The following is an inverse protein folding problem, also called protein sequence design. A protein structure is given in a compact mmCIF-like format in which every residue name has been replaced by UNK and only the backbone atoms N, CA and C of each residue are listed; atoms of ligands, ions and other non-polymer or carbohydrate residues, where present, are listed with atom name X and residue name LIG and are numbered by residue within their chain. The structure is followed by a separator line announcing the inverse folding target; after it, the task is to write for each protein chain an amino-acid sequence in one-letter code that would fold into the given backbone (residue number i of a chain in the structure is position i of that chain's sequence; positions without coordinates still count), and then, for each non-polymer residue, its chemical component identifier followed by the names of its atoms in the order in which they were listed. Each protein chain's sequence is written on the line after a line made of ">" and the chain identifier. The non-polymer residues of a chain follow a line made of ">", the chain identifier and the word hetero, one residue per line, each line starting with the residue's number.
data_IF_549041512798
#
_entry.id   IF_549041512798
#
_cell.length_a   1.000
_cell.length_b   1.000
_cell.length_c   1.000
_cell.angle_alpha   90.00
_cell.angle_beta   90.00
_cell.angle_gamma   90.00
#
_symmetry.space_group_name_H-M   'P 1'
#
loop_
_entity.id
_entity.type
_entity.pdbx_description
1 polymer ?
#
# COMPACT_ATOMS: atom_id res chain seq x y z
N UNK A 1 -25.77 -20.21 -26.84
CA UNK A 1 -25.54 -18.61 -27.09
C UNK A 1 -24.01 -18.70 -27.58
N UNK A 2 -23.82 -18.18 -28.22
CA UNK A 2 -22.48 -18.03 -29.17
C UNK A 2 -22.10 -16.96 -28.66
N UNK A 3 -20.45 -17.32 -28.05
CA UNK A 3 -19.83 -16.45 -27.63
C UNK A 3 -19.57 -15.22 -28.90
N UNK A 4 -19.92 -15.32 -29.95
CA UNK A 4 -19.82 -13.98 -31.38
C UNK A 4 -19.86 -13.55 -30.85
N UNK A 5 -21.35 -13.37 -30.41
CA UNK A 5 -22.22 -12.18 -29.85
C UNK A 5 -21.52 -11.25 -29.43
N UNK A 6 -20.86 -12.18 -28.07
CA UNK A 6 -20.31 -11.05 -27.25
C UNK A 6 -19.09 -10.60 -27.50
N UNK A 7 -18.80 -11.10 -28.79
CA UNK A 7 -17.53 -10.55 -29.57
C UNK A 7 -17.65 -9.52 -30.31
N UNK A 8 -18.62 -10.07 -30.88
CA UNK A 8 -18.86 -8.43 -32.18
C UNK A 8 -19.71 -7.44 -31.47
N UNK A 9 -20.35 -7.42 -30.09
CA UNK A 9 -20.57 -6.36 -29.39
C UNK A 9 -19.08 -5.71 -28.53
N UNK A 10 -18.23 -6.54 -28.08
CA UNK A 10 -17.12 -5.95 -27.77
C UNK A 10 -16.37 -5.43 -28.90
N UNK A 11 -16.30 -5.76 -30.29
CA UNK A 11 -15.68 -4.87 -31.39
C UNK A 11 -16.23 -4.19 -31.93
N UNK A 12 -17.61 -4.02 -31.70
CA UNK A 12 -19.02 -3.50 -32.11
C UNK A 12 -18.16 -1.28 -31.54
N UNK A 13 -18.35 -1.65 -29.65
CA UNK A 13 -18.28 -0.56 -29.07
C UNK A 13 -17.00 -0.74 -28.45
N UNK A 14 -15.94 -1.07 -27.99
CA UNK A 14 -15.23 -1.48 -26.74
C UNK A 14 -14.40 -0.11 -26.99
N UNK A 15 -13.70 1.10 -26.39
CA UNK A 15 -13.53 2.12 -26.62
C UNK A 15 -13.51 3.21 -27.69
N UNK A 16 -15.25 3.09 -27.98
CA UNK A 16 -15.86 3.86 -29.31
C UNK A 16 -17.02 4.10 -28.32
N UNK A 17 -17.13 4.53 -27.15
CA UNK A 17 -18.41 4.46 -26.82
C UNK A 17 -18.61 6.31 -26.81
N UNK A 18 -19.44 6.99 -26.81
CA UNK A 18 -20.39 7.96 -27.30
C UNK A 18 -21.72 8.59 -26.39
N UNK A 19 -21.93 9.53 -26.06
CA UNK A 19 -23.23 10.14 -26.10
C UNK A 19 -24.16 9.60 -26.99
N UNK A 20 -23.97 10.27 -27.82
CA UNK A 20 -24.63 9.75 -29.50
C UNK A 20 -25.12 7.96 -29.65
N UNK A 21 -24.24 6.95 -29.32
CA UNK A 21 -24.48 5.64 -28.67
C UNK A 21 -24.38 4.98 -28.16
N UNK A 22 -24.12 5.52 -26.94
CA UNK A 22 -24.40 5.36 -25.38
C UNK A 22 -25.95 3.97 -25.05
N UNK A 23 -26.92 4.94 -25.69
CA UNK A 23 -28.04 4.20 -25.78
C UNK A 23 -28.50 3.03 -26.21
N UNK A 24 -27.75 2.97 -27.33
CA UNK A 24 -27.64 1.45 -28.42
C UNK A 24 -26.79 0.34 -27.66
N UNK A 25 -25.33 0.87 -27.06
CA UNK A 25 -24.73 -0.13 -26.09
C UNK A 25 -25.22 -0.66 -25.06
N UNK A 26 -26.51 0.31 -24.17
CA UNK A 26 -27.44 -0.61 -23.10
C UNK A 26 -27.68 -1.17 -23.68
N UNK A 27 -28.72 -1.14 -24.76
CA UNK A 27 -30.00 -1.83 -25.26
C UNK A 27 -29.63 -3.18 -26.13
N UNK A 28 -27.96 -3.23 -26.61
CA UNK A 28 -27.24 -4.41 -27.29
C UNK A 28 -26.81 -5.11 -26.42
N UNK A 29 -26.70 -4.97 -24.86
CA UNK A 29 -25.87 -5.47 -23.60
C UNK A 29 -26.58 -7.26 -23.19
N UNK A 30 -25.82 -8.08 -23.82
CA UNK A 30 -26.95 -9.33 -22.71
C UNK A 30 -26.09 -9.99 -21.60
N UNK A 31 -27.09 -9.50 -20.65
CA UNK A 31 -26.25 -10.27 -19.46
C UNK A 31 -25.90 -11.81 -19.31
N UNK A 32 -26.83 -12.23 -20.26
CA UNK A 32 -26.23 -13.98 -20.49
C UNK A 32 -24.91 -14.09 -20.79
N UNK A 33 -24.12 -12.90 -21.36
CA UNK A 33 -22.50 -12.92 -21.34
C UNK A 33 -21.97 -13.51 -20.16
N UNK A 34 -22.36 -13.51 -19.11
CA UNK A 34 -21.98 -14.15 -17.51
C UNK A 34 -21.78 -15.19 -17.85
N UNK A 35 -22.01 -16.47 -18.60
CA UNK A 35 -21.50 -17.26 -18.75
C UNK A 35 -19.65 -17.63 -19.37
N UNK A 36 -19.84 -16.41 -20.01
CA UNK A 36 -18.21 -16.61 -20.69
C UNK A 36 -17.18 -16.27 -19.75
N UNK A 37 -17.35 -15.91 -18.16
CA UNK A 37 -16.25 -15.93 -17.76
C UNK A 37 -15.39 -16.81 -17.32
N UNK A 38 -15.63 -18.33 -17.87
CA UNK A 38 -15.34 -19.27 -17.73
C UNK A 38 -14.75 -19.87 -19.05
N UNK A 39 -14.64 -18.79 -20.34
CA UNK A 39 -13.89 -19.32 -20.91
C UNK A 39 -12.38 -18.41 -20.87
N UNK A 40 -11.93 -19.72 -21.10
CA UNK A 40 -10.37 -19.96 -20.42
C UNK A 40 -9.50 -19.70 -22.10
N UNK A 41 -10.17 -19.77 -23.28
CA UNK A 41 -9.55 -19.45 -24.41
C UNK A 41 -9.63 -18.10 -25.10
N UNK A 42 -8.65 -17.30 -24.56
CA UNK A 42 -8.34 -15.68 -24.79
C UNK A 42 -7.07 -15.82 -25.39
N UNK A 43 -6.32 -16.45 -26.59
CA UNK A 43 -4.37 -15.79 -26.93
C UNK A 43 -4.46 -14.62 -27.30
N UNK A 44 -5.28 -13.75 -26.91
CA UNK A 44 -5.18 -12.28 -26.82
C UNK A 44 -3.61 -12.55 -25.97
N UNK A 45 -2.93 -11.76 -26.33
CA UNK A 45 -1.18 -11.30 -25.59
C UNK A 45 -1.30 -11.07 -24.01
N UNK A 46 -2.83 -10.30 -23.87
CA UNK A 46 -3.36 -9.98 -22.68
C UNK A 46 -4.29 -10.69 -22.05
N UNK A 47 -4.95 -11.61 -22.18
CA UNK A 47 -5.84 -12.84 -21.45
C UNK A 47 -7.08 -11.93 -21.13
N UNK A 48 -7.78 -10.74 -21.44
CA UNK A 48 -8.83 -10.24 -21.49
C UNK A 48 -10.06 -10.55 -21.19
N UNK A 49 -11.08 -10.64 -20.27
CA UNK A 49 -11.82 -11.24 -19.89
C UNK A 49 -12.94 -10.78 -20.98
N UNK A 50 -13.36 -11.13 -22.13
CA UNK A 50 -14.41 -10.68 -23.25
C UNK A 50 -16.20 -10.34 -22.74
N UNK A 51 -16.85 -10.67 -21.42
CA UNK A 51 -17.54 -10.31 -20.82
C UNK A 51 -17.02 -9.28 -19.68
N UNK A 52 -15.80 -8.94 -19.14
CA UNK A 52 -15.30 -7.76 -18.41
C UNK A 52 -14.95 -6.68 -19.21
N UNK A 53 -14.73 -7.01 -20.35
CA UNK A 53 -14.82 -5.54 -21.59
C UNK A 53 -15.83 -4.90 -22.16
N UNK A 54 -16.91 -6.13 -22.10
CA UNK A 54 -18.37 -5.76 -22.21
C UNK A 54 -19.04 -4.93 -21.14
N UNK A 55 -18.70 -5.32 -20.09
CA UNK A 55 -18.87 -4.38 -18.90
C UNK A 55 -18.02 -3.15 -18.50
N UNK A 56 -16.62 -3.18 -19.36
CA UNK A 56 -16.68 -1.89 -19.21
C UNK A 56 -17.19 -1.08 -20.21
N UNK A 57 -17.29 -1.85 -21.62
CA UNK A 57 -18.11 -0.65 -22.62
C UNK A 57 -19.71 -0.63 -21.57
N UNK A 58 -20.10 -1.39 -21.31
CA UNK A 58 -21.76 -1.28 -20.72
C UNK A 58 -21.13 0.23 -19.81
N UNK A 59 -20.74 0.09 -18.56
CA UNK A 59 -20.29 1.21 -18.13
C UNK A 59 -20.25 2.83 -18.22
N UNK A 60 -19.19 2.78 -19.58
CA UNK A 60 -18.86 3.84 -20.22
C UNK A 60 -20.18 3.95 -20.88
N UNK A 61 -20.96 3.61 -21.22
CA UNK A 61 -22.24 3.57 -21.73
C UNK A 61 -23.51 4.30 -20.69
N UNK A 62 -23.59 3.78 -19.58
CA UNK A 62 -24.30 4.33 -18.73
C UNK A 62 -23.49 5.45 -17.61
N UNK A 63 -22.24 5.51 -18.29
CA UNK A 63 -21.75 7.01 -17.78
C UNK A 63 -21.88 8.30 -19.06
N UNK A 64 -21.97 7.73 -20.30
CA UNK A 64 -22.00 9.04 -21.70
C UNK A 64 -23.64 9.41 -21.90
N UNK A 65 -24.52 8.17 -21.44
CA UNK A 65 -26.07 8.26 -21.11
C UNK A 65 -26.36 9.53 -20.65
N UNK A 66 -27.37 10.81 -21.13
CA UNK A 66 -28.10 11.58 -20.70
C UNK A 66 -28.62 11.92 -19.12
N UNK A 67 -29.81 10.97 -20.03
CA UNK A 67 -30.29 10.55 -19.07
C UNK A 67 -30.48 9.48 -18.13
N UNK A 68 -29.54 9.27 -17.34
CA UNK A 68 -29.37 8.06 -16.49
C UNK A 68 -30.43 8.06 -15.30
N UNK A 69 -30.78 6.72 -14.61
CA UNK A 69 -31.84 6.90 -13.32
C UNK A 69 -31.07 6.06 -12.53
N UNK A 70 -31.15 5.60 -11.19
CA UNK A 70 -30.80 4.79 -10.18
C UNK A 70 -30.88 3.49 -10.08
N UNK A 71 -31.89 3.13 -10.83
CA UNK A 71 -32.14 1.43 -11.55
C UNK A 71 -31.06 1.44 -12.36
N UNK A 72 -30.82 1.84 -12.96
CA UNK A 72 -29.71 1.32 -13.83
C UNK A 72 -28.29 1.17 -13.69
N UNK A 73 -28.28 2.02 -12.85
CA UNK A 73 -26.89 1.46 -11.97
C UNK A 73 -26.90 0.89 -11.08
N UNK A 74 -27.87 0.74 -10.05
CA UNK A 74 -28.28 -0.43 -9.13
C UNK A 74 -27.66 -1.85 -9.97
N UNK A 75 -28.32 -1.57 -10.99
CA UNK A 75 -27.96 -2.94 -12.36
C UNK A 75 -26.60 -2.77 -13.09
N UNK A 76 -26.11 -2.34 -12.97
CA UNK A 76 -24.83 -1.92 -13.26
C UNK A 76 -23.60 -2.50 -11.98
N UNK A 77 -24.43 -1.84 -11.11
CA UNK A 77 -23.06 -2.59 -9.73
C UNK A 77 -23.38 -3.84 -9.14
N UNK A 78 -24.67 -4.31 -9.57
CA UNK A 78 -25.08 -5.32 -9.53
C UNK A 78 -24.04 -6.86 -10.40
N UNK A 79 -24.21 -6.60 -11.93
CA UNK A 79 -23.22 -6.85 -12.64
C UNK A 79 -22.05 -6.93 -11.78
N UNK A 80 -21.04 -5.92 -11.94
CA UNK A 80 -19.92 -5.68 -11.37
C UNK A 80 -20.03 -6.56 -10.27
N UNK A 81 -20.78 -6.83 -9.59
CA UNK A 81 -20.63 -7.15 -8.14
C UNK A 81 -20.32 -8.49 -8.13
N UNK A 82 -21.07 -9.20 -8.91
CA UNK A 82 -21.26 -10.81 -9.74
C UNK A 82 -20.17 -11.05 -10.21
N UNK A 83 -19.51 -10.05 -11.54
CA UNK A 83 -17.74 -10.21 -11.89
C UNK A 83 -16.90 -10.25 -10.95
N UNK A 84 -17.39 -9.29 -10.20
CA UNK A 84 -16.12 -9.45 -8.72
C UNK A 84 -15.95 -10.47 -8.03
N UNK A 85 -16.75 -11.22 -7.14
CA UNK A 85 -16.58 -12.17 -7.21
C UNK A 85 -17.11 -13.48 -7.43
N UNK A 86 -16.58 -13.55 -8.91
CA UNK A 86 -16.45 -14.97 -10.05
C UNK A 86 -14.74 -15.28 -9.44
N UNK A 87 -14.43 -16.31 -9.30
CA UNK A 87 -13.37 -17.15 -8.95
C UNK A 87 -12.54 -17.09 -10.94
N UNK A 88 -12.99 -17.08 -11.52
CA UNK A 88 -12.81 -17.38 -13.07
C UNK A 88 -12.12 -16.16 -13.98
N UNK A 89 -12.71 -15.22 -12.89
CA UNK A 89 -11.83 -13.43 -12.96
C UNK A 89 -11.34 -13.24 -11.93
N UNK A 90 -10.79 -14.43 -11.08
CA UNK A 90 -10.07 -13.35 -9.97
C UNK A 90 -8.98 -13.11 -10.07
N UNK A 91 -8.24 -13.36 -10.95
CA UNK A 91 -7.14 -12.51 -10.97
C UNK A 91 -7.18 -11.24 -12.33
N UNK A 92 -8.50 -10.83 -12.53
CA UNK A 92 -8.71 -9.89 -13.79
C UNK A 92 -8.79 -8.33 -13.24
N UNK A 93 -7.42 -8.11 -12.19
CA UNK A 93 -7.55 -6.85 -11.45
C UNK A 93 -7.68 -5.72 -12.05
N UNK A 94 -6.82 -5.48 -13.45
CA UNK A 94 -6.88 -4.34 -14.22
C UNK A 94 -8.48 -3.58 -15.06
N UNK A 95 -9.34 -5.08 -15.20
CA UNK A 95 -10.65 -4.99 -15.17
C UNK A 95 -11.65 -4.61 -14.33
N UNK A 96 -11.43 -5.19 -13.17
CA UNK A 96 -12.08 -4.56 -12.10
C UNK A 96 -11.67 -3.73 -11.64
N UNK A 97 -10.66 -3.13 -11.39
CA UNK A 97 -10.01 -1.41 -11.47
C UNK A 97 -10.68 -0.17 -12.14
N UNK A 98 -10.81 -1.01 -13.77
CA UNK A 98 -11.52 0.11 -14.28
C UNK A 98 -12.91 0.26 -14.34
N UNK A 99 -13.77 -1.33 -13.97
CA UNK A 99 -15.22 -1.39 -13.81
C UNK A 99 -14.88 -0.57 -12.44
N UNK A 100 -14.39 -0.80 -11.54
CA UNK A 100 -14.62 0.20 -9.99
C UNK A 100 -14.89 1.42 -10.45
N UNK A 101 -13.78 1.76 -11.21
CA UNK A 101 -13.67 3.31 -11.38
C UNK A 101 -15.38 4.27 -12.12
N UNK A 102 -15.58 3.38 -13.22
CA UNK A 102 -16.70 3.84 -14.12
C UNK A 102 -17.81 3.59 -13.19
N UNK A 103 -18.22 2.98 -12.06
CA UNK A 103 -19.16 2.78 -11.44
C UNK A 103 -18.95 3.95 -10.64
N UNK A 104 -18.00 4.28 -9.68
CA UNK A 104 -17.93 5.14 -8.80
C UNK A 104 -18.09 6.63 -9.70
N UNK A 105 -17.84 7.05 -11.24
CA UNK A 105 -17.89 8.10 -11.91
C UNK A 105 -19.75 8.02 -11.96
N UNK A 106 -20.66 6.95 -12.50
CA UNK A 106 -21.54 6.71 -12.60
C UNK A 106 -22.46 7.15 -11.47
N UNK A 107 -22.27 6.61 -10.39
CA UNK A 107 -22.53 6.96 -8.93
C UNK A 107 -22.72 8.50 -8.54
N UNK A 108 -21.29 9.20 -8.61
CA UNK A 108 -21.15 10.41 -8.68
C UNK A 108 -22.14 11.40 -9.90
N UNK A 109 -22.66 10.78 -10.81
CA UNK A 109 -23.43 11.48 -11.79
C UNK A 109 -24.90 11.47 -11.68
N UNK A 110 -24.98 10.60 -10.69
CA UNK A 110 -26.46 11.04 -9.79
C UNK A 110 -26.36 11.97 -8.78
N UNK A 111 -25.50 12.00 -8.42
CA UNK A 111 -25.32 12.67 -6.60
C UNK A 111 -25.04 11.81 -5.71
N UNK A 112 -24.75 10.51 -5.68
CA UNK A 112 -24.58 9.56 -4.92
C UNK A 112 -23.26 9.32 -3.79
N UNK A 113 -23.01 10.23 -4.00
CA UNK A 113 -21.67 10.04 -3.44
C UNK A 113 -20.59 9.45 -2.55
N UNK A 114 -21.61 8.71 -1.45
CA UNK A 114 -21.37 7.83 -0.57
C UNK A 114 -21.04 6.75 -1.26
N UNK A 115 -21.58 6.22 -2.21
CA UNK A 115 -21.53 4.80 -3.14
C UNK A 115 -20.66 5.09 -4.04
N UNK A 116 -20.47 6.04 -4.56
CA UNK A 116 -18.85 6.85 -4.98
C UNK A 116 -18.04 6.14 -4.40
N UNK A 117 -18.14 6.95 -3.74
CA UNK A 117 -16.63 6.20 -2.48
C UNK A 117 -16.47 5.04 -2.18
N UNK A 118 -17.43 4.21 -2.13
CA UNK A 118 -17.28 2.81 -1.88
C UNK A 118 -17.11 2.26 -3.17
N UNK A 119 -17.41 2.58 -4.31
CA UNK A 119 -16.48 2.19 -5.48
C UNK A 119 -15.39 2.70 -5.76
N UNK A 120 -14.88 3.90 -5.83
CA UNK A 120 -13.42 4.23 -5.45
C UNK A 120 -12.77 3.28 -4.53
N UNK A 121 -12.47 2.78 -3.56
CA UNK A 121 -11.99 2.03 -2.36
C UNK A 121 -11.50 1.07 -3.07
N UNK A 122 -12.74 0.15 -4.05
CA UNK A 122 -12.70 -1.27 -4.64
C UNK A 122 -11.69 -0.77 -5.87
N UNK A 123 -11.95 0.55 -6.78
CA UNK A 123 -11.01 0.97 -7.53
C UNK A 123 -9.66 1.15 -7.25
N UNK A 124 -9.08 1.82 -6.16
CA UNK A 124 -7.70 2.23 -5.39
C UNK A 124 -7.54 0.58 -4.74
N UNK A 125 -8.13 0.01 -4.24
CA UNK A 125 -7.54 -1.88 -3.69
C UNK A 125 -7.09 -2.45 -5.09
N UNK A 126 -7.71 -2.38 -6.12
CA UNK A 126 -7.12 -2.92 -7.82
C UNK A 126 -6.23 -2.32 -8.09
N UNK A 127 -5.68 -1.07 -7.82
CA UNK A 127 -4.75 -0.27 -8.34
C UNK A 127 -3.65 -0.36 -7.46
N UNK A 128 -3.89 -0.86 -6.06
CA UNK A 128 -2.97 -0.74 -4.98
C UNK A 128 -2.29 -2.43 -5.35
N UNK A 129 -3.11 -3.68 -5.45
CA UNK A 129 -2.67 -4.77 -5.34
C UNK A 129 -1.88 -5.38 -6.50
N UNK A 130 -2.06 -4.39 -7.83
CA UNK A 130 -1.22 -4.47 -8.76
C UNK A 130 0.50 -3.89 -8.84
N UNK A 131 0.56 -3.52 -8.30
CA UNK A 131 1.45 -2.56 -7.49
C UNK A 131 2.48 -2.70 -7.37
N UNK A 132 2.17 -4.14 -6.59
CA UNK A 132 3.60 -5.10 -6.06
C UNK A 132 3.38 -6.48 -6.00
N UNK A 133 4.36 -7.15 -5.79
CA UNK A 133 3.90 -9.04 -6.62
C UNK A 133 5.57 -9.45 -5.59
N UNK A 134 5.91 -8.73 -4.77
CA UNK A 134 6.98 -9.25 -4.16
C UNK A 134 7.04 -9.59 -2.85
N UNK A 135 6.81 -10.13 -2.08
CA UNK A 135 6.49 -10.72 -0.36
C UNK A 135 8.46 -10.49 0.16
N UNK A 136 8.73 -9.72 1.43
CA UNK A 136 10.31 -9.36 1.67
C UNK A 136 10.48 -9.58 2.95
N UNK A 137 11.30 -9.91 3.47
CA UNK A 137 11.43 -10.58 5.23
C UNK A 137 12.35 -9.21 5.51
N UNK A 138 12.20 -7.97 5.94
CA UNK A 138 12.90 -6.88 5.59
C UNK A 138 13.51 -7.06 7.12
N UNK A 139 14.67 -6.47 7.60
CA UNK A 139 15.09 -5.98 8.85
C UNK A 139 14.76 -3.92 8.82
N UNK A 140 14.30 -4.20 9.95
CA UNK A 140 13.44 -2.39 9.88
C UNK A 140 13.79 -1.88 11.12
N UNK A 141 14.16 -0.50 11.12
CA UNK A 141 14.42 0.06 12.44
C UNK A 141 13.09 1.05 12.81
N UNK A 142 12.26 0.73 13.87
CA UNK A 142 11.64 2.14 14.14
C UNK A 142 12.05 3.12 15.58
N UNK A 143 12.24 4.27 15.13
CA UNK A 143 12.07 5.15 16.56
C UNK A 143 10.92 5.54 16.69
N UNK A 144 10.66 5.76 18.28
CA UNK A 144 9.13 6.12 18.77
C UNK A 144 9.57 6.71 20.31
N UNK A 145 8.52 7.26 20.74
CA UNK A 145 8.88 8.20 21.62
C UNK A 145 7.80 7.22 22.84
N UNK A 146 8.00 6.89 24.14
CA UNK A 146 7.60 6.38 25.21
C UNK A 146 6.80 6.72 25.50
N UNK A 147 5.42 6.17 25.42
CA UNK A 147 4.37 6.61 25.54
C UNK A 147 3.41 5.16 25.72
N UNK A 148 2.26 5.57 26.48
CA UNK A 148 1.36 4.15 27.03
C UNK A 148 0.91 3.62 25.85
N UNK A 149 0.96 4.26 24.67
CA UNK A 149 0.13 3.40 23.53
C UNK A 149 1.58 2.63 22.83
N UNK A 150 2.40 3.07 23.18
CA UNK A 150 4.04 1.98 22.70
C UNK A 150 4.21 0.98 23.46
N UNK A 151 3.90 1.33 24.75
CA UNK A 151 3.81 0.11 25.50
C UNK A 151 2.93 -0.38 25.22
N UNK A 152 1.58 -0.75 25.24
CA UNK A 152 0.42 -1.61 24.99
C UNK A 152 0.94 -2.37 23.66
N UNK A 153 1.48 -1.66 22.10
CA UNK A 153 1.71 -2.33 21.16
C UNK A 153 2.99 -3.34 21.52
N UNK A 154 4.12 -3.04 22.53
CA UNK A 154 4.99 -4.17 23.28
C UNK A 154 4.51 -5.50 23.87
N UNK A 155 3.58 -4.84 24.33
CA UNK A 155 2.57 -6.28 25.58
C UNK A 155 1.90 -7.19 24.25
N UNK A 156 1.10 -6.34 23.02
CA UNK A 156 0.62 -7.06 22.76
C UNK A 156 1.28 -7.98 21.48
N UNK A 157 2.39 -7.49 21.01
CA UNK A 157 3.11 -7.71 19.75
C UNK A 157 2.71 -7.21 18.78
N UNK A 158 2.51 -5.92 18.52
CA UNK A 158 1.68 -5.50 17.44
C UNK A 158 2.03 -4.00 16.58
N UNK A 159 2.00 -4.01 15.55
CA UNK A 159 2.55 -2.75 14.99
C UNK A 159 1.03 -2.01 14.39
N UNK A 160 1.11 -0.37 15.21
CA UNK A 160 0.92 0.60 14.53
C UNK A 160 0.79 1.34 13.51
N UNK A 161 0.42 0.95 12.67
CA UNK A 161 0.12 1.91 11.56
C UNK A 161 -0.92 3.32 11.51
N UNK A 162 -0.32 4.57 10.82
CA UNK A 162 -1.20 5.60 10.86
C UNK A 162 -1.99 6.13 9.58
N UNK A 163 -3.01 6.77 9.52
CA UNK A 163 -3.54 7.36 7.77
C UNK A 163 -2.01 8.45 7.65
N UNK A 164 -1.92 8.83 6.43
CA UNK A 164 -0.83 9.70 5.42
C UNK A 164 -1.47 10.83 5.92
N UNK A 165 -2.91 11.20 6.59
CA UNK A 165 -3.03 12.18 7.11
C UNK A 165 -2.92 13.12 8.60
N UNK A 166 -2.29 12.07 8.97
CA UNK A 166 -1.44 11.87 10.38
C UNK A 166 -0.05 12.80 10.41
N UNK A 167 0.51 12.62 8.94
CA UNK A 167 2.22 12.65 9.21
C UNK A 167 2.37 14.51 8.70
N UNK A 168 3.72 14.75 9.29
CA UNK A 168 4.26 15.84 10.03
C UNK A 168 4.56 16.72 8.75
N UNK A 169 4.99 16.10 7.68
CA UNK A 169 5.39 16.43 6.00
C UNK A 169 3.95 16.91 5.58
N UNK A 170 4.10 18.08 4.73
CA UNK A 170 2.73 18.25 4.33
C UNK A 170 2.95 17.67 2.52
N UNK A 171 4.32 17.54 1.96
CA UNK A 171 4.61 16.76 0.97
C UNK A 171 4.63 15.44 1.57
N UNK A 172 4.32 14.71 2.31
CA UNK A 172 4.24 13.28 2.82
C UNK A 172 3.63 12.50 2.20
N UNK A 173 3.65 11.47 1.22
CA UNK A 173 2.29 10.81 0.48
C UNK A 173 2.11 11.79 -1.00
N UNK A 174 2.56 12.28 -1.64
CA UNK A 174 1.83 13.01 -2.71
C UNK A 174 0.47 13.32 -3.26
N UNK A 175 -0.20 12.14 -2.94
CA UNK A 175 -1.41 11.95 -3.45
C UNK A 175 -2.49 12.43 -2.92
N UNK A 176 -2.07 13.62 -2.27
CA UNK A 176 -3.01 14.77 -1.73
C UNK A 176 -2.62 16.01 -2.87
N UNK A 177 -1.57 16.30 -3.22
CA UNK A 177 -1.01 17.44 -4.31
C UNK A 177 -1.49 16.72 -5.80
N UNK A 178 -0.96 14.98 -5.64
CA UNK A 178 -1.62 14.81 -7.00
C UNK A 178 -3.53 14.17 -7.48
N UNK A 179 -3.89 14.63 -6.65
CA UNK A 179 -5.29 14.67 -6.37
C UNK A 179 -5.88 16.32 -6.49
N UNK A 180 -4.97 17.36 -5.94
CA UNK A 180 -5.50 18.21 -5.54
C UNK A 180 -5.58 19.27 -7.47
N UNK A 181 -6.86 18.60 -8.09
CA UNK A 181 -7.28 18.96 -9.08
C UNK A 181 -8.66 20.02 -9.01
N UNK A 182 -8.87 20.45 -8.01
CA UNK A 182 -10.09 21.21 -7.78
C UNK A 182 -11.20 20.21 -7.81
N UNK A 183 -11.68 19.57 -8.48
CA UNK A 183 -13.01 18.66 -8.86
C UNK A 183 -13.45 17.99 -8.18
N UNK A 184 -14.65 17.41 -7.89
CA UNK A 184 -15.30 16.38 -7.22
C UNK A 184 -14.67 15.31 -6.75
N UNK A 185 -14.72 15.08 -7.98
CA UNK A 185 -14.34 13.12 -8.23
C UNK A 185 -12.52 13.20 -7.35
N UNK A 186 -12.07 13.88 -7.81
CA UNK A 186 -10.56 13.47 -7.16
C UNK A 186 -10.69 14.00 -5.90
N UNK A 187 -11.72 14.91 -4.96
CA UNK A 187 -11.80 14.48 -3.50
C UNK A 187 -12.36 13.33 -3.13
N UNK A 188 -13.28 12.78 -3.93
CA UNK A 188 -13.98 11.90 -3.57
C UNK A 188 -12.92 10.56 -3.52
N UNK A 189 -12.09 10.27 -4.26
CA UNK A 189 -11.35 9.28 -4.44
C UNK A 189 -10.03 9.67 -3.45
N UNK A 190 -9.64 11.05 -3.02
CA UNK A 190 -9.15 11.38 -1.49
C UNK A 190 -9.06 11.11 -0.51
N UNK A 191 -11.05 10.60 -0.41
CA UNK A 191 -11.77 10.36 0.86
C UNK A 191 -11.66 8.53 0.89
N UNK A 192 -11.93 7.69 -0.20
CA UNK A 192 -11.33 6.73 -0.58
C UNK A 192 -10.20 6.53 0.15
N UNK A 193 -8.86 6.77 -0.41
CA UNK A 193 -8.19 6.39 -0.11
C UNK A 193 -7.86 6.80 1.45
N UNK A 194 -8.61 7.93 2.14
CA UNK A 194 -7.71 8.26 4.01
C UNK A 194 -8.75 7.00 4.55
N UNK A 195 -9.44 6.37 4.42
CA UNK A 195 -10.37 5.13 5.00
C UNK A 195 -9.71 4.48 5.23
N UNK A 196 -9.23 3.70 3.59
CA UNK A 196 -8.59 2.16 4.09
C UNK A 196 -6.93 2.43 3.66
N UNK A 197 -6.08 3.36 3.17
CA UNK A 197 -4.71 3.31 3.65
C UNK A 197 -4.11 3.77 4.86
N UNK A 198 -3.38 3.19 5.04
CA UNK A 198 -2.64 2.91 6.36
C UNK A 198 -1.38 3.01 6.62
N UNK A 199 -0.18 2.83 6.93
CA UNK A 199 1.42 3.13 6.44
C UNK A 199 1.69 3.00 7.90
N UNK A 200 2.97 1.94 7.80
CA UNK A 200 4.05 2.29 9.31
C UNK A 200 5.32 2.54 8.38
N UNK A 201 5.92 3.77 8.81
CA UNK A 201 7.21 3.97 8.65
C UNK A 201 8.75 3.61 9.15
N UNK A 202 9.73 2.92 8.48
CA UNK A 202 11.02 2.78 9.20
C UNK A 202 12.31 2.95 8.73
N UNK A 203 13.19 2.74 9.15
CA UNK A 203 14.49 3.59 8.21
C UNK A 203 15.23 1.75 7.87
N UNK A 204 15.45 1.84 7.00
CA UNK A 204 16.48 0.98 6.85
C UNK A 204 17.57 1.47 5.39
N UNK A 205 18.54 0.90 6.16
CA UNK A 205 19.66 1.83 5.07
C UNK A 205 20.39 0.62 3.85
N UNK A 206 19.34 -0.22 3.70
CA UNK A 206 19.64 -1.41 2.83
C UNK A 206 17.94 -1.22 1.90
N UNK A 207 18.78 -1.25 0.30
CA UNK A 207 17.64 -1.57 -0.40
C UNK A 207 16.69 -2.73 -0.01
N UNK A 208 15.72 -2.67 -0.46
CA UNK A 208 14.61 -4.30 -0.76
C UNK A 208 15.35 -4.61 -1.57
N UNK A 209 15.39 -5.70 -1.96
CA UNK A 209 15.87 -6.78 -2.99
C UNK A 209 15.15 -6.31 -4.19
N UNK A 210 15.78 -6.16 -5.50
CA UNK A 210 15.19 -5.74 -6.56
C UNK A 210 16.02 -6.34 -7.82
N UNK A 211 14.95 -6.53 -8.96
CA UNK A 211 15.75 -6.84 -10.40
C UNK A 211 16.24 -6.18 -11.32
N UNK A 212 17.58 -5.99 -11.52
CA UNK A 212 17.80 -4.77 -12.05
C UNK A 212 18.05 -5.36 -14.26
N UNK A 213 18.15 -4.70 -14.78
CA UNK A 213 17.85 -4.57 -16.18
C UNK A 213 19.13 -3.60 -16.75
N UNK A 214 20.43 -4.32 -16.95
CA UNK A 214 21.46 -3.51 -18.10
C UNK A 214 21.81 -3.93 -18.92
N UNK A 215 21.46 -3.28 -19.99
CA UNK A 215 22.54 -3.33 -21.60
C UNK A 215 21.64 -5.22 -22.01
N UNK A 216 20.29 -5.16 -21.75
CA UNK A 216 20.01 -6.70 -21.99
C UNK A 216 20.16 -8.27 -20.70
N UNK A 217 21.05 -7.90 -20.12
CA UNK A 217 21.46 -9.00 -18.82
C UNK A 217 20.96 -8.50 -17.51
N UNK A 218 19.97 -9.39 -17.23
CA UNK A 218 19.54 -9.11 -16.21
C UNK A 218 19.79 -9.70 -14.74
N UNK A 219 20.13 -9.17 -13.77
CA UNK A 219 20.76 -9.63 -12.18
C UNK A 219 19.49 -9.16 -11.10
N UNK A 220 19.46 -10.08 -10.06
CA UNK A 220 18.97 -10.15 -9.04
C UNK A 220 19.62 -9.51 -7.71
N UNK A 221 19.67 -8.26 -7.37
CA UNK A 221 20.54 -7.07 -6.40
C UNK A 221 19.86 -7.09 -5.05
N UNK A 222 20.82 -7.75 -4.36
CA UNK A 222 20.93 -7.84 -2.64
C UNK A 222 21.63 -7.17 -2.29
N UNK A 223 21.13 -6.64 -0.53
CA UNK A 223 22.11 -6.36 0.03
C UNK A 223 22.55 -5.17 -0.41
N UNK A 224 22.26 -4.49 -1.28
CA UNK A 224 22.72 -3.12 -1.86
C UNK A 224 22.42 -2.17 -0.77
N UNK A 225 23.29 -1.31 -0.29
CA UNK A 225 22.96 0.07 0.27
C UNK A 225 22.26 1.30 -0.38
N UNK A 226 21.31 1.69 0.55
CA UNK A 226 20.81 3.08 -0.31
C UNK A 226 21.96 4.29 -0.91
N UNK A 227 22.75 4.35 0.50
CA UNK A 227 23.69 5.46 0.21
C UNK A 227 25.04 4.67 0.74
N UNK A 228 26.15 5.26 0.07
CA UNK A 228 27.30 4.81 0.73
C UNK A 228 28.17 4.74 1.52
N UNK A 229 27.82 6.29 2.06
CA UNK A 229 27.73 6.69 3.53
C UNK A 229 27.17 6.43 4.70
N UNK A 230 26.09 6.08 4.70
CA UNK A 230 25.37 5.16 5.56
C UNK A 230 25.55 4.55 6.70
N UNK A 231 25.21 5.06 7.75
CA UNK A 231 25.81 4.31 9.24
C UNK A 231 24.39 3.36 9.33
N UNK A 232 24.90 2.54 10.43
CA UNK A 232 23.88 2.03 11.27
C UNK A 232 23.07 2.35 11.53
N UNK A 233 21.57 2.15 11.30
CA UNK A 233 20.22 2.82 11.61
C UNK A 233 20.34 3.40 12.98
N UNK A 234 20.51 2.75 13.86
CA UNK A 234 20.49 3.01 15.12
C UNK A 234 21.86 4.02 15.95
N UNK A 235 22.57 4.55 14.85
CA UNK A 235 23.29 5.72 14.70
C UNK A 235 23.39 7.04 14.12
N UNK A 236 21.82 7.16 13.33
CA UNK A 236 21.65 7.97 13.00
C UNK A 236 20.81 9.01 13.62
N UNK A 237 21.65 10.50 14.26
CA UNK A 237 21.19 11.23 15.28
C UNK A 237 19.88 12.06 14.85
N UNK A 238 19.89 12.42 13.17
CA UNK A 238 18.60 13.05 12.71
C UNK A 238 17.21 12.32 13.30
N UNK A 239 17.48 11.21 13.32
CA UNK A 239 16.29 10.00 13.59
C UNK A 239 15.59 9.65 14.96
N UNK A 240 16.71 9.97 15.60
CA UNK A 240 17.01 10.27 17.42
C UNK A 240 16.12 11.31 18.13
N UNK A 241 16.68 12.59 17.39
CA UNK A 241 16.11 14.12 17.42
C UNK A 241 14.28 14.04 16.86
N UNK A 242 14.14 13.61 16.13
CA UNK A 242 12.75 13.90 15.20
C UNK A 242 12.59 12.81 15.73
N UNK A 243 12.26 11.40 16.04
CA UNK A 243 11.40 10.51 15.65
C UNK A 243 11.55 9.74 17.61
N UNK A 244 12.41 10.06 18.04
CA UNK A 244 12.65 9.35 19.41
C UNK A 244 12.52 10.42 20.63
N UNK A 245 11.89 11.02 20.58
CA UNK A 245 11.17 12.48 21.20
C UNK A 245 12.74 13.48 21.64
N UNK A 246 13.42 13.42 21.08
CA UNK A 246 14.61 13.98 20.93
C UNK A 246 15.78 13.52 21.89
N UNK A 247 15.85 12.19 21.89
CA UNK A 247 16.95 10.78 22.31
C UNK A 247 16.41 10.74 23.41
N UNK A 248 14.78 11.01 24.08
CA UNK A 248 14.01 10.39 25.20
C UNK A 248 13.20 9.13 24.55
N UNK A 249 13.10 8.67 23.60
CA UNK A 249 12.42 7.37 23.37
C UNK A 249 13.43 6.11 22.89
N UNK A 250 13.05 5.24 22.46
CA UNK A 250 13.85 4.08 21.60
C UNK A 250 13.81 4.29 20.54
N UNK A 251 14.72 3.42 19.67
CA UNK A 251 14.46 2.26 18.39
C UNK A 251 14.34 0.87 18.57
N UNK A 252 13.62 0.33 17.89
CA UNK A 252 13.06 -1.17 17.96
C UNK A 252 13.65 -1.77 16.58
N UNK A 253 14.40 -2.62 16.73
CA UNK A 253 14.54 -3.37 15.28
C UNK A 253 13.82 -4.87 15.39
N UNK A 254 13.25 -4.50 13.87
CA UNK A 254 12.31 -5.58 13.32
C UNK A 254 13.52 -6.05 13.00
N UNK A 255 12.53 -7.73 12.43
CA UNK A 255 12.87 -8.40 11.22
C UNK A 255 11.92 -9.33 10.87
N UNK A 256 10.80 -8.50 9.72
CA UNK A 256 9.60 -9.48 9.76
C UNK A 256 10.10 -10.10 8.72
N UNK A 257 8.47 -11.23 8.61
CA UNK A 257 8.33 -12.19 8.49
C UNK A 257 7.54 -12.01 7.21
N UNK A 258 7.79 -12.89 5.62
CA UNK A 258 7.15 -12.83 4.43
C UNK A 258 5.56 -12.26 4.39
N UNK A 259 4.90 -13.13 5.44
CA UNK A 259 3.58 -13.51 5.66
C UNK A 259 2.73 -11.94 6.47
N UNK A 260 3.51 -11.21 6.48
CA UNK A 260 3.15 -9.80 6.43
C UNK A 260 2.56 -9.11 5.59
N UNK A 261 3.14 -9.75 4.56
CA UNK A 261 2.79 -8.68 2.97
C UNK A 261 1.77 -9.73 2.75
N UNK A 262 0.46 -8.83 2.85
CA UNK A 262 -1.08 -9.77 2.01
C UNK A 262 -0.89 -8.96 0.24
N UNK A 263 -0.87 -9.87 -0.27
CA UNK A 263 -1.07 -9.65 -2.11
C UNK A 263 -1.95 -10.30 -2.50
N UNK A 264 -2.29 -10.64 -4.24
CA UNK A 264 -2.98 -10.59 -4.63
C UNK A 264 -3.34 -12.29 -4.26
N UNK A 265 -4.84 -12.73 -4.23
CA UNK A 265 -5.30 -13.57 -4.05
C UNK A 265 -6.29 -14.32 -2.77
N UNK A 266 -6.41 -14.11 -1.83
CA UNK A 266 -6.81 -14.41 -0.45
C UNK A 266 -6.84 -13.35 0.59
N UNK A 267 -7.19 -12.72 0.31
CA UNK A 267 -6.79 -11.63 1.83
C UNK A 267 -8.32 -10.87 2.13
N UNK A 268 -9.46 -11.25 1.67
CA UNK A 268 -10.76 -10.48 1.97
C UNK A 268 -10.68 -8.75 1.88
N UNK A 269 -10.54 -8.22 0.83
CA UNK A 269 -10.22 -7.20 0.48
C UNK A 269 -8.73 -6.33 1.18
N UNK A 270 -7.68 -6.70 1.53
CA UNK A 270 -6.39 -6.47 2.16
C UNK A 270 -5.30 -6.95 1.16
N UNK A 271 -4.90 -5.66 0.99
CA UNK A 271 -3.61 -5.58 0.56
C UNK A 271 -2.13 -4.98 1.82
N UNK A 272 -1.19 -5.65 2.26
CA UNK A 272 -0.31 -5.09 2.86
C UNK A 272 1.48 -5.26 2.12
N UNK A 273 1.90 -4.41 1.40
CA UNK A 273 3.41 -4.67 1.57
C UNK A 273 4.40 -4.05 1.69
N UNK A 274 5.60 -3.86 1.57
CA UNK A 274 7.10 -2.81 2.14
C UNK A 274 7.46 -2.69 0.31
N UNK A 275 7.80 -0.74 0.55
CA UNK A 275 8.53 -0.33 -0.62
C UNK A 275 9.49 -0.05 0.02
N UNK A 276 10.37 0.80 -0.70
CA UNK A 276 11.31 1.51 0.20
C UNK A 276 11.11 3.06 -1.10
N UNK A 277 11.31 4.07 -0.08
CA UNK A 277 11.05 5.41 -0.25
C UNK A 277 12.04 5.82 -1.48
N UNK A 278 11.43 6.61 -2.54
CA UNK A 278 12.01 7.02 -3.67
C UNK A 278 12.34 9.17 -2.48
N UNK A 279 13.22 9.31 -3.49
CA UNK A 279 13.39 10.95 -2.60
C UNK A 279 13.73 11.97 -4.38
N UNK A 280 13.30 13.17 -3.70
CA UNK A 280 13.72 13.93 -5.37
C UNK A 280 13.56 15.28 -4.56
N UNK A 281 13.89 16.05 -5.65
CA UNK A 281 13.93 17.38 -5.64
C UNK A 281 13.39 18.05 -7.41
N UNK A 282 13.15 17.47 -8.11
CA UNK A 282 12.33 17.62 -9.31
C UNK A 282 10.95 18.78 -8.97
N UNK A 283 10.93 18.86 -10.33
CA UNK A 283 9.68 19.82 -9.91
C UNK A 283 8.32 19.10 -9.98
N UNK A 284 7.45 19.35 -9.21
CA UNK A 284 6.15 18.90 -9.38
C UNK A 284 5.08 18.75 -10.28
N UNK A 285 5.50 19.33 -11.38
CA UNK A 285 4.55 19.42 -12.72
C UNK A 285 5.30 17.82 -13.02
N UNK A 286 6.02 17.39 -13.19
CA UNK A 286 6.73 16.03 -12.94
C UNK A 286 5.55 14.68 -12.66
N UNK A 287 5.21 14.89 -11.89
CA UNK A 287 4.58 13.97 -10.51
C UNK A 287 3.03 14.16 -11.23
N UNK A 288 2.15 15.15 -11.31
CA UNK A 288 1.08 15.92 -11.47
C UNK A 288 0.60 15.67 -13.01
N UNK A 289 1.07 15.76 -14.35
CA UNK A 289 1.01 15.62 -15.64
C UNK A 289 0.77 13.98 -15.75
N UNK A 290 0.55 13.45 -15.16
CA UNK A 290 0.39 12.17 -15.78
C UNK A 290 -0.87 11.69 -15.81
N UNK A 291 -1.79 11.64 -16.73
CA UNK A 291 -3.28 11.31 -17.04
C UNK A 291 -3.23 10.17 -15.87
N UNK A 292 -2.50 9.21 -15.40
CA UNK A 292 -2.87 8.40 -14.60
C UNK A 292 -1.79 8.60 -13.13
N UNK A 293 -2.46 8.75 -12.05
CA UNK A 293 -1.51 8.90 -10.67
C UNK A 293 -0.70 7.74 -10.50
N UNK A 294 0.37 7.63 -10.73
CA UNK A 294 1.60 6.55 -10.27
C UNK A 294 1.34 6.92 -8.80
N UNK A 295 1.07 5.51 -8.52
CA UNK A 295 0.87 4.91 -7.10
C UNK A 295 2.17 4.92 -6.65
N UNK A 296 3.11 5.24 -7.13
CA UNK A 296 4.52 4.68 -6.73
C UNK A 296 4.79 6.21 -6.38
N UNK A 297 4.56 7.51 -7.68
CA UNK A 297 4.81 9.00 -7.07
C UNK A 297 3.94 9.17 -5.84
N UNK A 298 3.12 8.40 -6.14
CA UNK A 298 1.36 9.00 -4.69
C UNK A 298 2.15 8.55 -3.50
N UNK A 299 2.63 7.40 -2.96
CA UNK A 299 3.13 6.95 -1.63
C UNK A 299 4.61 6.72 -1.34
N UNK A 300 5.31 6.35 -2.35
CA UNK A 300 6.73 6.26 -1.59
C UNK A 300 7.48 7.17 -2.59
N UNK A 301 7.41 8.60 -2.65
CA UNK A 301 8.01 9.74 -3.05
C UNK A 301 8.22 10.64 -2.03
N UNK A 302 9.15 11.31 -1.58
CA UNK A 302 9.33 11.99 -0.76
C UNK A 302 10.23 12.97 -0.76
N UNK A 303 10.29 13.99 -0.37
CA UNK A 303 11.12 15.67 -0.49
C UNK A 303 12.75 14.94 -0.15
N UNK A 304 13.80 15.70 -1.39
CA UNK A 304 14.90 15.15 -1.24
C UNK A 304 15.90 15.42 0.35
N UNK A 305 15.09 16.39 1.04
CA UNK A 305 15.89 16.73 2.37
C UNK A 305 15.33 15.69 3.24
N UNK A 306 14.79 14.64 3.14
CA UNK A 306 14.64 13.99 3.78
C UNK A 306 15.15 12.18 3.57
N UNK A 307 16.21 12.48 2.71
CA UNK A 307 16.90 11.46 2.47
C UNK A 307 17.83 10.69 3.57
N UNK A 308 17.69 11.27 4.33
CA UNK A 308 18.80 10.52 5.54
C UNK A 308 17.60 9.86 6.50
N UNK A 309 17.01 9.60 6.47
CA UNK A 309 15.64 8.81 6.78
C UNK A 309 15.52 7.20 6.46
N UNK A 310 16.60 7.35 5.52
CA UNK A 310 16.24 5.95 4.61
C UNK A 310 14.93 4.80 4.18
N UNK A 311 13.70 5.74 4.06
CA UNK A 311 12.86 5.45 4.73
C UNK A 311 11.99 3.99 3.80
N UNK A 312 11.68 3.09 4.42
CA UNK A 312 11.22 1.89 4.07
C UNK A 312 9.66 1.95 4.79
N UNK A 313 8.55 1.75 3.90
CA UNK A 313 7.49 1.80 4.14
C UNK A 313 6.44 0.40 4.02
N UNK A 314 6.07 0.46 4.76
CA UNK A 314 4.83 -0.77 5.14
C UNK A 314 3.32 -0.30 4.50
N UNK A 315 2.95 -0.73 3.62
CA UNK A 315 1.81 -0.31 3.11
C UNK A 315 0.94 -1.37 3.71
N UNK A 316 -0.34 -0.47 4.33
CA UNK A 316 -2.02 -1.58 4.35
C UNK A 316 -2.61 -1.04 3.93
N UNK A 317 -3.71 -1.61 2.87
CA UNK A 317 -5.03 -0.70 2.34
C UNK A 317 -6.31 -2.19 2.92
N UNK A 318 -7.07 -1.70 3.55
CA UNK A 318 -8.48 -2.70 4.13
C UNK A 318 -9.18 -1.78 3.53
N UNK A 319 -10.38 -2.95 2.82
CA UNK A 319 -11.84 -2.26 2.46
C UNK A 319 -12.23 -2.25 3.91
N UNK A 320 -11.87 -2.84 4.68
CA UNK A 320 -13.10 -3.15 5.63
C UNK A 320 -12.53 -2.16 7.10
N UNK A 321 -11.71 -1.54 6.99
CA UNK A 321 -10.92 -0.66 7.86
C UNK A 321 -10.87 0.61 7.67
N UNK A 322 -12.31 1.63 8.42
CA UNK A 322 -12.23 2.94 8.39
C UNK A 322 -11.62 4.02 9.06
N UNK A 323 -10.81 3.59 10.17
CA UNK A 323 -10.23 4.38 11.67
C UNK A 323 -8.99 5.08 10.81
N UNK A 324 -8.76 5.62 11.67
CA UNK A 324 -7.21 6.63 11.71
C UNK A 324 -6.21 5.51 11.64
N UNK A 325 -6.12 4.73 12.56
CA UNK A 325 -5.01 4.03 12.80
C UNK A 325 -5.35 2.52 13.09
N UNK A 326 -4.12 1.70 12.26
CA UNK A 326 -4.41 0.41 11.89
C UNK A 326 -3.52 -0.65 12.63
N UNK A 327 -3.75 -1.83 13.39
CA UNK A 327 -2.58 -2.60 14.40
C UNK A 327 -2.62 -3.68 13.28
N UNK A 328 -1.58 -4.64 12.94
CA UNK A 328 -0.90 -5.64 12.24
C UNK A 328 -0.31 -6.36 13.56
N UNK A 329 -0.50 -7.70 13.80
CA UNK A 329 0.25 -8.51 14.92
C UNK A 329 1.46 -9.04 14.03
N UNK A 330 2.56 -8.83 14.78
CA UNK A 330 3.66 -9.30 14.87
C UNK A 330 4.62 -9.65 15.61
N UNK A 331 3.91 -11.09 16.26
CA UNK A 331 4.37 -11.95 17.02
C UNK A 331 6.37 -11.90 16.58
N UNK A 332 6.75 -12.21 17.74
CA UNK A 332 8.14 -12.83 17.40
C UNK A 332 9.24 -11.64 16.49
N UNK A 333 8.63 -10.69 15.81
CA UNK A 333 9.33 -9.69 14.84
C UNK A 333 10.53 -8.83 15.58
N UNK A 334 10.62 -8.81 17.27
CA UNK A 334 11.46 -7.68 17.82
C UNK A 334 12.55 -8.04 18.13
N UNK A 335 14.01 -7.78 17.26
CA UNK A 335 14.62 -9.00 17.30
C UNK A 335 15.97 -7.91 18.38
N UNK A 336 15.57 -6.25 18.68
CA UNK A 336 16.89 -5.89 19.72
C UNK A 336 15.94 -4.31 20.07
N UNK A 337 15.89 -3.76 20.94
CA UNK A 337 15.82 -2.29 21.92
C UNK A 337 16.96 -1.39 21.74
N UNK A 338 16.91 -0.41 21.64
CA UNK A 338 17.84 0.53 21.54
C UNK A 338 17.44 1.78 22.33
N UNK A 339 17.84 1.88 23.68
CA UNK A 339 17.01 3.46 24.30
C UNK A 339 17.88 4.27 24.09
N UNK A 340 17.15 5.56 24.54
CA UNK A 340 17.68 7.20 23.64
C UNK A 340 19.19 7.22 25.25
N UNK A 341 19.80 8.50 24.38
CA UNK A 341 20.98 9.00 24.95
C UNK A 341 19.82 9.54 26.41
N UNK A 342 18.75 9.88 26.29
CA UNK A 342 18.14 10.57 27.57
C UNK A 342 16.77 9.64 27.76
N UNK A 343 16.84 8.54 27.51
CA UNK A 343 15.41 7.91 28.03
C UNK A 343 15.36 7.68 29.32
N UNK A 344 14.54 7.83 29.88
CA UNK A 344 14.56 7.41 31.75
C UNK A 344 14.30 6.46 32.07
N UNK A 345 15.07 6.05 33.19
CA UNK A 345 15.20 5.09 33.40
C UNK A 345 13.97 4.29 34.16
N UNK A 346 12.60 5.54 34.57
CA UNK A 346 11.22 4.58 34.54
C UNK A 346 10.95 3.89 33.12
N UNK A 347 10.98 4.65 31.97
CA UNK A 347 10.60 3.66 30.81
C UNK A 347 11.77 2.97 30.52
N UNK A 348 12.64 2.52 30.57
CA UNK A 348 13.67 1.80 30.11
C UNK A 348 13.10 0.38 31.46
N UNK A 349 12.61 0.80 32.60
CA UNK A 349 12.34 -0.50 33.35
C UNK A 349 10.81 -0.90 33.07
N UNK A 350 10.41 -0.10 32.76
CA UNK A 350 9.07 -0.77 32.21
C UNK A 350 9.30 -1.40 30.73
N UNK A 351 9.80 -0.94 29.66
CA UNK A 351 9.96 -1.71 28.28
C UNK A 351 10.98 -3.00 28.42
N UNK A 352 11.76 -3.36 29.74
CA UNK A 352 12.66 -4.33 30.11
C UNK A 352 11.94 -5.04 30.73
N UNK A 353 10.53 -4.94 31.54
CA UNK A 353 10.11 -6.16 32.33
C UNK A 353 8.65 -6.56 31.21
N UNK A 354 8.41 -5.60 30.18
CA UNK A 354 7.47 -5.86 28.75
C UNK A 354 8.24 -7.13 27.99
N UNK A 355 9.34 -7.12 27.83
CA UNK A 355 10.08 -7.16 26.55
C UNK A 355 10.84 -8.43 27.45
N UNK A 356 11.61 -8.80 28.36
CA UNK A 356 12.65 -9.75 29.17
C UNK A 356 11.75 -10.95 28.63
N UNK A 357 10.52 -11.24 28.80
CA UNK A 357 10.08 -12.69 28.87
C UNK A 357 9.42 -12.67 27.39
N UNK A 358 10.14 -12.23 26.71
CA UNK A 358 9.52 -12.47 24.98
C UNK A 358 10.66 -12.70 23.96
N UNK A 359 10.69 -13.88 23.25
CA UNK A 359 11.23 -13.68 22.42
C UNK A 359 11.55 -13.58 20.92
N UNK A 360 12.73 -13.35 20.33
CA UNK A 360 12.58 -12.69 18.76
C UNK A 360 12.64 -14.34 18.09
N UNK A 361 12.08 -14.35 16.95
CA UNK A 361 12.16 -16.03 16.22
C UNK A 361 11.90 -15.83 14.91
N UNK A 362 12.95 -16.53 13.93
CA UNK A 362 13.06 -16.66 13.03
C UNK A 362 12.67 -17.50 12.23
N UNK A 363 11.67 -17.81 10.84
CA UNK A 363 11.21 -18.68 10.07
C UNK A 363 11.73 -18.77 8.74
N UNK A 364 11.69 -19.68 8.01
CA UNK A 364 11.78 -19.65 6.79
C UNK A 364 10.74 -19.44 5.57
N UNK A 365 10.61 -19.93 4.96
CA UNK A 365 9.29 -19.61 3.97
C UNK A 365 7.72 -20.94 4.15
N UNK A 366 8.78 -21.58 4.87
CA UNK A 366 8.12 -22.71 5.34
C UNK A 366 7.32 -22.54 6.18
N UNK A 367 7.65 -21.73 7.07
CA UNK A 367 7.63 -21.43 8.52
C UNK A 367 8.05 -22.28 9.45
N UNK A 368 8.73 -23.08 9.39
CA UNK A 368 9.85 -23.63 9.73
C UNK A 368 11.42 -22.57 10.68
N UNK A 369 10.73 -22.66 12.26
CA UNK A 369 11.54 -22.21 13.15
C UNK A 369 13.03 -22.63 13.05
N UNK A 370 14.38 -21.64 12.74
CA UNK A 370 15.43 -21.73 12.78
C UNK A 370 16.33 -21.34 13.69
N UNK A 371 15.80 -20.13 14.08
CA UNK A 371 16.51 -19.21 15.28
C UNK A 371 15.03 -18.88 16.24
N UNK A 372 15.63 -18.74 17.31
CA UNK A 372 15.19 -18.55 18.82
C UNK A 372 16.13 -17.95 19.55
N UNK A 373 15.92 -16.20 19.93
CA UNK A 373 16.96 -15.72 21.08
C UNK A 373 15.86 -14.85 21.72
N UNK A 374 16.50 -14.48 22.55
CA UNK A 374 16.11 -13.11 23.48
C UNK A 374 16.54 -11.89 23.40
N UNK A 375 15.28 -11.38 23.57
CA UNK A 375 15.65 -9.71 22.86
C UNK A 375 16.69 -9.35 23.39
N UNK A 376 17.15 -8.25 22.28
CA UNK A 376 18.83 -7.76 22.53
C UNK A 376 18.43 -5.90 23.38
N UNK A 377 18.55 -5.79 24.33
CA UNK A 377 18.80 -4.52 24.73
C UNK A 377 20.10 -3.75 24.89
N UNK A 378 19.92 -2.55 24.77
CA UNK A 378 20.93 -1.30 24.52
C UNK A 378 20.71 -0.19 24.99
N UNK A 379 21.89 0.61 25.23
CA UNK A 379 21.81 2.16 26.00
C UNK A 379 22.72 2.75 24.89
N UNK A 380 22.04 3.57 23.93
CA UNK A 380 22.78 4.75 23.38
C UNK A 380 23.93 5.37 23.94
N UNK A 381 25.10 5.92 23.75
CA UNK A 381 26.26 6.53 24.50
C UNK A 381 26.78 7.56 23.69
N UNK A 382 27.10 8.74 24.17
CA UNK A 382 27.96 9.55 23.44
C UNK A 382 29.58 8.69 23.10
N UNK A 383 29.97 8.90 21.71
CA UNK A 383 31.12 8.22 21.26
C UNK A 383 32.21 9.26 21.60
N UNK A 384 33.10 9.22 22.78
CA UNK A 384 33.64 10.06 23.54
C UNK A 384 35.18 10.24 22.37
N UNK A 385 35.36 9.68 21.56
CA UNK A 385 36.61 9.49 20.45
C UNK A 385 36.46 10.61 19.50
N UNK A 386 34.86 10.36 18.74
CA UNK A 386 34.48 10.87 17.65
C UNK A 386 33.25 11.55 17.75
N UNK A 387 33.82 13.14 17.45
CA UNK A 387 32.66 14.45 17.97
C UNK A 387 31.15 13.98 16.93
N UNK A 388 30.11 14.23 17.52
CA UNK A 388 28.65 13.99 17.00
C UNK A 388 28.73 12.41 16.79
N UNK A 389 29.01 11.96 17.25
CA UNK A 389 28.71 10.07 16.94
C UNK A 389 28.17 9.63 18.43
N UNK A 390 27.32 8.30 18.15
CA UNK A 390 26.87 7.78 19.27
C UNK A 390 27.37 6.14 19.07
N UNK A 391 27.43 5.59 20.22
CA UNK A 391 27.52 4.24 20.24
C UNK A 391 26.59 3.24 21.08
N UNK A 392 26.41 2.26 20.61
CA UNK A 392 25.40 1.73 21.62
C UNK A 392 26.07 0.64 22.27
N UNK A 393 25.97 0.34 23.66
CA UNK A 393 26.37 -0.25 24.84
C UNK A 393 25.20 -1.38 25.17
N UNK A 394 25.64 -2.83 25.13
CA UNK A 394 25.32 -3.86 25.72
C UNK A 394 24.29 -3.94 26.29
N UNK A 395 23.17 -4.08 27.35
CA UNK A 395 22.80 -4.25 28.50
C UNK A 395 22.95 -5.36 28.95
N UNK A 396 23.73 -5.88 30.14
CA UNK A 396 23.48 -7.35 30.32
C UNK A 396 22.51 -7.85 31.05
#
# INVERSE_FOLDING_TARGET
>A
MEISSLEQYVQKYHEKVTAENAGQVIAEFDENWKHFTKYMYDETPKRLSKYGLALITLSVGYYELKDINERDIIRLSELIGDFDLDDNVKYKFGIKQTLFLNLGLCWHKLNYDNRAIEAFKKYIYYLIITSSHTAYSPTAFAFRKCTNFLYQSLVNEQLNLSSPTTFNDPFDCPIRELLNNGDDISKLQLQAYKDCLKIACFTNNINLPYFKLDNGNGEFVNNKKKHRKDKKEFLNTLMWAHYADSHKGICIKYHFHHSITKLAGDHNGIVAYFKDVKYSNGEMSKYSNKDAINLEDAFFLKGKDWEYENELRLLLYDLNNQDTYGTINIPNCIEAIYFGLKCSDKDKETILNIMSSKQFVQKDIEGNVFTTKPIEFYQMVLDKKHFGQLKAMKLK
#
